data_IF_307053041928
#
_entry.id   IF_307053041928
#
_cell.length_a   1.000
_cell.length_b   1.000
_cell.length_c   1.000
_cell.angle_alpha   90.00
_cell.angle_beta   90.00
_cell.angle_gamma   90.00
#
_symmetry.space_group_name_H-M   'P 1'
#
loop_
_entity.id
_entity.type
_entity.pdbx_description
1 polymer ?
#
# COMPACT_ATOMS: atom_id res chain seq x y z
N UNK A 1 -30.49 15.96 0.29
CA UNK A 1 -30.42 15.25 1.32
C UNK A 1 -29.70 14.56 1.56
N UNK A 2 -28.93 14.65 3.18
CA UNK A 2 -27.70 13.88 3.67
C UNK A 2 -28.11 12.72 4.34
N UNK A 3 -27.65 11.56 3.76
CA UNK A 3 -27.97 10.35 4.72
C UNK A 3 -27.19 9.85 5.61
N UNK A 4 -27.56 10.35 6.99
CA UNK A 4 -27.12 10.11 8.38
C UNK A 4 -25.94 8.89 8.33
N UNK A 5 -24.78 9.41 8.14
CA UNK A 5 -23.27 8.32 8.49
C UNK A 5 -23.39 7.37 9.96
N UNK A 6 -24.31 7.49 10.45
CA UNK A 6 -24.82 6.80 11.78
C UNK A 6 -25.49 5.50 11.39
N UNK A 7 -26.00 5.56 10.64
CA UNK A 7 -27.00 4.31 10.34
C UNK A 7 -26.16 3.19 9.46
N UNK A 8 -25.68 3.40 8.83
CA UNK A 8 -24.74 2.42 7.77
C UNK A 8 -24.01 2.06 9.12
N UNK A 9 -23.73 2.13 10.00
CA UNK A 9 -22.25 1.51 11.20
C UNK A 9 -23.20 0.37 11.72
N UNK A 10 -24.31 0.68 12.01
CA UNK A 10 -25.42 -0.53 12.74
C UNK A 10 -26.03 -1.71 12.08
N UNK A 11 -25.62 -1.59 10.83
CA UNK A 11 -26.82 -2.94 10.06
C UNK A 11 -26.01 -4.03 9.77
N UNK A 12 -25.22 -4.44 11.01
CA UNK A 12 -24.10 -5.83 10.44
C UNK A 12 -23.46 -6.20 12.22
N UNK A 13 -24.01 -7.31 12.76
CA UNK A 13 -23.80 -7.56 14.15
C UNK A 13 -22.43 -7.42 14.32
N UNK A 14 -21.99 -7.22 15.68
CA UNK A 14 -20.78 -7.32 16.09
C UNK A 14 -19.89 -8.41 16.55
N UNK A 15 -18.91 -9.02 16.49
CA UNK A 15 -17.94 -9.05 16.97
C UNK A 15 -16.66 -8.98 16.42
N UNK A 16 -15.54 -8.64 17.30
CA UNK A 16 -14.01 -8.18 17.20
C UNK A 16 -13.55 -9.07 16.13
N UNK A 17 -13.64 -10.54 15.89
CA UNK A 17 -13.12 -11.26 14.74
C UNK A 17 -13.56 -10.43 13.36
N UNK A 18 -14.87 -9.65 13.45
CA UNK A 18 -15.26 -8.97 11.89
C UNK A 18 -14.28 -7.47 11.62
N UNK A 19 -14.14 -6.91 12.30
CA UNK A 19 -13.40 -5.57 12.69
C UNK A 19 -12.24 -5.42 11.30
N UNK A 20 -11.44 -6.59 11.83
CA UNK A 20 -10.24 -6.89 11.32
C UNK A 20 -9.96 -7.50 9.86
N UNK A 21 -11.26 -8.05 10.07
CA UNK A 21 -11.24 -8.50 8.42
C UNK A 21 -12.22 -7.70 7.38
N UNK A 22 -12.60 -6.96 8.08
CA UNK A 22 -13.46 -5.73 7.04
C UNK A 22 -11.93 -5.25 6.89
N UNK A 23 -11.28 -4.59 7.80
CA UNK A 23 -9.68 -3.85 7.52
C UNK A 23 -8.97 -4.69 6.31
N UNK A 24 -8.87 -6.33 6.24
CA UNK A 24 -8.20 -7.07 5.52
C UNK A 24 -9.10 -6.64 3.86
N UNK A 25 -10.05 -6.63 3.75
CA UNK A 25 -10.90 -6.91 2.58
C UNK A 25 -10.88 -5.38 2.43
N UNK A 26 -10.46 -4.43 2.90
CA UNK A 26 -10.48 -2.92 2.26
C UNK A 26 -9.41 -2.95 2.16
N UNK A 27 -8.65 -3.23 2.48
CA UNK A 27 -6.85 -3.23 2.05
C UNK A 27 -6.79 -3.75 1.07
N UNK A 28 -6.96 -5.13 0.82
CA UNK A 28 -7.18 -5.80 -0.48
C UNK A 28 -7.77 -5.30 -1.86
N UNK A 29 -9.12 -4.82 -1.29
CA UNK A 29 -9.52 -3.75 -2.32
C UNK A 29 -8.79 -2.63 -3.13
N UNK A 30 -8.30 -1.92 -2.09
CA UNK A 30 -7.07 -0.65 -2.65
C UNK A 30 -6.30 -1.32 -3.23
N UNK A 31 -5.26 -2.35 -2.51
CA UNK A 31 -4.24 -2.67 -3.23
C UNK A 31 -4.67 -3.34 -4.61
N UNK A 32 -5.76 -4.17 -5.02
CA UNK A 32 -5.91 -4.31 -6.46
C UNK A 32 -6.14 -3.21 -6.70
N UNK A 33 -7.21 -2.08 -6.50
CA UNK A 33 -7.39 -0.91 -7.11
C UNK A 33 -6.12 -0.62 -7.68
N UNK A 34 -5.02 -0.16 -7.20
CA UNK A 34 -3.73 0.58 -7.48
C UNK A 34 -2.73 -0.34 -8.71
N UNK A 35 -2.80 -1.42 -8.21
CA UNK A 35 -2.61 -2.81 -9.10
C UNK A 35 -2.96 -2.50 -10.39
N UNK A 36 -4.39 -2.97 -10.40
CA UNK A 36 -4.82 -2.24 -11.91
C UNK A 36 -4.76 -0.81 -12.52
N UNK A 37 -4.66 -0.14 -12.20
CA UNK A 37 -4.34 1.21 -12.65
C UNK A 37 -2.93 1.24 -12.85
N UNK A 38 -1.42 0.43 -12.23
CA UNK A 38 -0.27 0.31 -12.74
C UNK A 38 -0.28 -0.30 -13.90
N UNK A 39 -1.02 -1.45 -13.40
CA UNK A 39 -1.19 -2.41 -15.19
C UNK A 39 -1.07 -1.68 -16.27
N UNK A 40 -2.12 -0.91 -16.12
CA UNK A 40 -2.68 0.11 -17.41
C UNK A 40 -1.79 1.76 -17.36
N UNK A 41 -1.28 2.33 -16.97
CA UNK A 41 -1.11 3.10 -16.19
C UNK A 41 0.40 3.54 -16.42
N UNK A 42 1.28 4.51 -17.16
CA UNK A 42 2.87 4.85 -16.13
C UNK A 42 2.61 5.82 -14.74
N UNK A 43 3.87 4.71 -14.85
CA UNK A 43 4.13 5.24 -13.01
C UNK A 43 5.57 5.64 -12.93
N UNK A 44 5.89 7.07 -12.31
CA UNK A 44 7.08 6.85 -11.35
C UNK A 44 7.07 5.68 -10.08
N UNK A 45 8.66 5.28 -10.18
CA UNK A 45 8.74 4.34 -9.00
C UNK A 45 10.28 4.51 -8.14
N UNK A 46 10.11 4.82 -6.73
CA UNK A 46 10.48 5.17 -5.67
C UNK A 46 10.75 3.99 -4.79
N UNK A 47 11.76 3.91 -4.64
CA UNK A 47 12.38 2.69 -3.40
C UNK A 47 13.28 3.10 -2.10
N UNK A 48 12.98 2.79 -1.63
CA UNK A 48 13.63 3.56 0.03
C UNK A 48 14.21 2.09 0.50
N UNK A 49 15.15 2.41 1.27
CA UNK A 49 15.65 1.37 2.66
C UNK A 49 15.70 1.61 3.86
N UNK A 50 14.97 1.33 4.71
CA UNK A 50 14.98 1.40 5.98
C UNK A 50 15.95 0.18 6.45
N UNK A 51 16.92 0.65 7.29
CA UNK A 51 17.48 -0.41 8.11
C UNK A 51 16.94 -0.49 9.79
N UNK A 52 16.95 -2.09 10.01
CA UNK A 52 16.46 -2.69 10.97
C UNK A 52 16.84 -3.02 12.34
N UNK A 53 16.80 -3.38 13.07
CA UNK A 53 18.01 -3.94 14.05
C UNK A 53 18.11 -5.30 13.55
N UNK A 54 19.11 -5.75 13.76
CA UNK A 54 19.94 -7.25 13.63
C UNK A 54 19.98 -7.63 12.34
N UNK A 55 20.64 -6.70 11.46
CA UNK A 55 21.33 -6.81 10.16
C UNK A 55 19.27 -7.28 9.09
N UNK A 56 18.55 -6.87 9.42
CA UNK A 56 17.24 -6.96 8.69
C UNK A 56 17.36 -5.47 8.19
N UNK A 57 16.75 -5.19 6.86
CA UNK A 57 16.73 -4.37 5.83
C UNK A 57 15.00 -4.57 5.38
N UNK A 58 14.21 -3.55 5.57
CA UNK A 58 13.00 -3.06 4.73
C UNK A 58 13.36 -2.49 3.42
N UNK A 59 12.46 -2.48 2.55
CA UNK A 59 12.65 -2.37 1.14
C UNK A 59 11.30 -1.77 1.00
N UNK A 60 11.03 -0.27 0.91
CA UNK A 60 9.64 0.56 0.67
C UNK A 60 9.54 0.50 -0.51
N UNK A 61 7.88 0.56 -1.38
CA UNK A 61 8.10 0.85 -2.50
C UNK A 61 7.17 2.04 -2.73
N UNK A 62 7.27 3.10 -3.34
CA UNK A 62 5.88 4.39 -3.83
C UNK A 62 6.37 4.21 -5.14
N UNK A 63 4.86 4.37 -5.39
CA UNK A 63 4.82 4.82 -7.08
C UNK A 63 4.04 6.19 -6.46
N UNK A 64 4.55 7.24 -8.03
CA UNK A 64 3.85 8.07 -8.16
C UNK A 64 2.96 7.96 -9.89
N UNK A 65 1.94 9.07 -9.39
CA UNK A 65 1.28 8.97 -11.13
C UNK A 65 0.06 9.84 -11.08
N UNK A 66 -0.49 9.97 -12.51
CA UNK A 66 -1.70 10.94 -12.60
C UNK A 66 -2.69 9.98 -12.76
N UNK A 67 -3.80 11.31 -11.44
CA UNK A 67 -5.09 10.55 -12.02
C UNK A 67 -5.81 11.28 -11.05
N UNK A 68 -6.49 12.21 -12.11
CA UNK A 68 -6.95 13.62 -11.52
C UNK A 68 -5.78 14.56 -10.32
N UNK A 69 -4.77 14.74 -10.70
CA UNK A 69 -3.73 15.13 -9.91
C UNK A 69 -2.69 14.09 -9.88
N UNK A 70 -1.48 14.71 -9.35
CA UNK A 70 -0.40 13.80 -8.47
C UNK A 70 -0.59 12.73 -7.67
N UNK A 71 -0.45 11.46 -7.49
CA UNK A 71 -0.60 11.41 -6.31
C UNK A 71 0.68 10.40 -6.09
N UNK A 72 0.64 9.87 -5.00
CA UNK A 72 1.46 9.24 -4.64
C UNK A 72 1.03 7.74 -3.64
N UNK A 73 1.44 7.00 -3.76
CA UNK A 73 0.73 5.42 -2.86
C UNK A 73 1.74 4.64 -2.37
N UNK A 74 1.59 4.03 -1.28
CA UNK A 74 2.91 2.65 -0.77
C UNK A 74 2.34 1.69 -1.90
N UNK A 75 3.57 1.06 -2.40
CA UNK A 75 3.15 0.38 -3.63
C UNK A 75 3.27 -1.39 -2.51
N UNK A 76 4.82 -1.34 -2.03
CA UNK A 76 4.59 -2.69 -0.84
C UNK A 76 5.89 -2.36 0.32
N UNK A 77 5.58 -3.07 1.10
CA UNK A 77 6.99 -2.82 2.06
C UNK A 77 7.21 -4.57 2.29
N UNK A 78 8.60 -4.97 2.08
CA UNK A 78 9.04 -6.02 2.10
C UNK A 78 10.55 -6.25 2.69
N UNK A 79 10.47 -7.44 3.72
CA UNK A 79 11.69 -7.59 4.38
C UNK A 79 12.79 -8.21 3.53
N UNK A 80 14.09 -7.84 3.58
CA UNK A 80 15.67 -8.17 3.04
C UNK A 80 15.95 -8.51 3.92
N UNK A 81 16.49 -10.45 3.93
CA UNK A 81 16.78 -10.94 4.83
C UNK A 81 17.95 -11.69 4.06
N UNK A 82 18.73 -11.50 3.35
CA UNK A 82 19.75 -11.70 2.59
C UNK A 82 20.89 -10.81 3.04
N UNK A 83 21.00 -9.93 1.88
CA UNK A 83 21.62 -8.76 1.75
C UNK A 83 21.18 -7.47 1.21
N UNK A 84 21.69 -6.07 1.41
CA UNK A 84 20.67 -4.78 0.50
C UNK A 84 22.06 -4.16 -0.87
N UNK A 85 22.05 -5.51 -1.40
CA UNK A 85 22.77 -5.30 -2.77
C UNK A 85 21.54 -4.88 -4.13
N UNK A 86 22.06 -4.39 -4.83
CA UNK A 86 21.10 -4.00 -5.92
C UNK A 86 20.26 -4.80 -6.57
N UNK A 87 21.27 -6.46 -6.86
CA UNK A 87 20.75 -7.14 -7.36
C UNK A 87 19.39 -8.04 -6.47
N UNK A 88 19.11 -8.10 -5.25
CA UNK A 88 18.49 -8.10 -4.25
C UNK A 88 17.08 -7.68 -4.27
N UNK A 89 17.23 -6.46 -4.32
CA UNK A 89 16.52 -5.18 -4.73
C UNK A 89 15.80 -5.10 -5.64
N UNK A 90 16.22 -5.35 -6.95
CA UNK A 90 15.93 -5.53 -8.34
C UNK A 90 15.00 -6.81 -8.58
N UNK A 91 15.56 -8.17 -7.75
CA UNK A 91 14.87 -9.16 -7.46
C UNK A 91 13.41 -8.82 -7.01
N UNK A 92 13.81 -8.36 -5.61
CA UNK A 92 12.33 -8.55 -5.08
C UNK A 92 11.30 -7.31 -6.18
N UNK A 93 11.56 -6.38 -6.17
CA UNK A 93 10.69 -5.13 -7.10
C UNK A 93 10.26 -6.22 -8.59
N UNK A 94 11.37 -7.01 -8.94
CA UNK A 94 10.59 -7.78 -10.39
C UNK A 94 10.04 -9.08 -9.73
N UNK A 95 10.25 -9.86 -8.64
CA UNK A 95 9.07 -10.72 -8.56
C UNK A 95 7.69 -10.26 -7.93
N UNK A 96 7.36 -9.16 -7.38
CA UNK A 96 6.26 -8.21 -6.76
C UNK A 96 5.48 -7.82 -8.12
N UNK A 97 6.40 -7.30 -9.44
CA UNK A 97 5.41 -6.88 -10.78
C UNK A 97 5.18 -8.17 -11.30
N UNK A 98 5.84 -9.27 -11.56
CA UNK A 98 5.80 -10.67 -12.19
C UNK A 98 4.44 -11.26 -11.30
N UNK A 99 4.53 -11.15 -9.80
CA UNK A 99 3.37 -11.93 -9.31
C UNK A 99 2.00 -10.74 -9.19
N UNK A 100 1.75 -9.50 -9.46
CA UNK A 100 0.73 -8.84 -9.87
C UNK A 100 0.68 -8.32 -11.22
N UNK A 101 1.14 -8.79 -12.55
CA UNK A 101 1.01 -8.70 -13.80
C UNK A 101 1.60 -7.39 -13.94
N UNK A 102 2.03 -6.61 -13.37
CA UNK A 102 2.46 -5.19 -13.71
C UNK A 102 3.21 -5.08 -15.12
N UNK A 103 3.84 -4.70 -15.71
CA UNK A 103 4.38 -4.50 -17.20
C UNK A 103 5.26 -3.56 -16.69
N UNK A 104 6.89 -3.90 -16.51
CA UNK A 104 7.93 -3.24 -16.27
C UNK A 104 7.89 -1.94 -17.16
N UNK A 105 7.37 -1.74 -18.60
CA UNK A 105 7.84 -0.90 -19.35
C UNK A 105 6.51 0.22 -19.03
N UNK A 106 5.65 0.03 -17.78
CA UNK A 106 4.82 1.21 -17.24
C UNK A 106 5.65 2.27 -16.47
N UNK A 107 6.77 1.33 -15.80
CA UNK A 107 7.75 2.43 -15.22
C UNK A 107 8.59 3.74 -16.06
N UNK A 108 8.25 4.99 -15.77
CA UNK A 108 9.04 5.78 -16.48
C UNK A 108 10.12 6.69 -15.98
N UNK A 109 10.29 6.57 -14.39
CA UNK A 109 11.25 6.52 -13.97
C UNK A 109 11.75 5.82 -12.88
N UNK A 110 12.74 5.19 -12.38
CA UNK A 110 12.79 4.75 -11.21
C UNK A 110 13.69 5.22 -10.36
N UNK A 111 13.93 5.59 -9.11
CA UNK A 111 14.58 6.31 -7.73
C UNK A 111 14.91 5.59 -6.92
N UNK A 112 16.34 5.21 -6.16
CA UNK A 112 16.38 4.80 -5.26
C UNK A 112 16.87 5.30 -4.35
N UNK A 113 16.71 5.25 -3.23
CA UNK A 113 17.46 6.57 -2.08
C UNK A 113 19.39 5.82 -2.48
N UNK A 114 20.41 7.17 -2.15
CA UNK A 114 21.84 6.73 -2.60
C UNK A 114 22.03 7.89 -3.56
N UNK A 115 21.07 8.32 -4.36
CA UNK A 115 21.46 9.29 -5.44
C UNK A 115 21.39 11.02 -4.72
N UNK A 116 22.18 11.86 -5.13
CA UNK A 116 22.12 13.00 -4.39
C UNK A 116 21.22 14.03 -5.08
N UNK A 117 20.22 13.58 -6.45
CA UNK A 117 19.36 14.22 -6.80
C UNK A 117 17.95 14.23 -6.07
N UNK A 118 17.47 13.50 -4.93
CA UNK A 118 16.12 13.27 -4.69
C UNK A 118 16.31 13.97 -2.95
N UNK A 119 17.19 15.17 -2.76
CA UNK A 119 16.46 16.19 -2.11
C UNK A 119 15.51 17.06 -2.01
N UNK A 120 14.71 17.24 -3.16
CA UNK A 120 13.49 18.22 -3.78
C UNK A 120 12.26 17.36 -3.54
N UNK A 121 11.66 17.96 -3.05
CA UNK A 121 10.23 17.99 -2.79
C UNK A 121 9.19 16.62 -2.33
N UNK A 122 10.41 15.54 -2.12
CA UNK A 122 9.74 14.17 -1.36
C UNK A 122 9.20 13.97 0.21
N UNK A 123 8.86 14.86 0.32
CA UNK A 123 8.85 14.67 2.22
C UNK A 123 7.91 14.33 2.60
N UNK A 124 6.28 14.23 1.85
CA UNK A 124 4.83 14.30 2.79
C UNK A 124 4.44 12.85 3.35
N UNK A 125 4.38 12.01 2.24
CA UNK A 125 4.06 10.63 2.33
C UNK A 125 5.38 9.61 2.95
N UNK A 126 6.86 10.34 2.55
CA UNK A 126 8.09 9.86 3.14
C UNK A 126 7.79 9.99 4.81
N UNK A 127 7.80 11.46 4.99
CA UNK A 127 7.68 11.62 6.14
C UNK A 127 6.81 10.60 7.41
N UNK A 128 5.69 10.98 6.77
CA UNK A 128 4.52 9.95 7.77
C UNK A 128 4.89 8.72 7.65
N UNK A 129 5.33 7.90 6.63
CA UNK A 129 5.66 6.82 6.92
C UNK A 129 7.01 6.69 7.73
N UNK A 130 7.73 7.28 7.40
CA UNK A 130 8.98 7.59 8.22
C UNK A 130 9.01 7.60 9.67
N UNK A 131 8.17 8.32 10.04
CA UNK A 131 7.81 9.04 11.14
C UNK A 131 6.78 7.43 12.19
N UNK A 132 5.85 7.21 11.25
CA UNK A 132 4.85 6.04 12.08
C UNK A 132 6.28 4.79 11.92
N UNK A 133 7.19 4.61 11.31
CA UNK A 133 8.05 3.69 11.30
C UNK A 133 9.06 3.60 12.34
N UNK A 134 9.16 5.15 12.43
CA UNK A 134 10.29 5.83 13.60
C UNK A 134 9.70 5.80 15.03
N UNK A 135 8.18 6.16 15.38
CA UNK A 135 7.60 6.13 16.33
C UNK A 135 6.55 4.84 16.99
N UNK A 136 6.62 3.80 16.11
CA UNK A 136 6.01 2.61 16.38
C UNK A 136 7.24 1.63 16.52
N UNK A 137 7.18 1.15 17.32
CA UNK A 137 8.17 -0.04 18.45
C UNK A 137 8.03 -1.25 18.32
N UNK A 138 7.08 -1.52 17.17
CA UNK A 138 6.70 -3.11 17.09
C UNK A 138 6.61 -3.01 15.46
N UNK A 139 8.03 -3.17 14.48
CA UNK A 139 8.14 -2.76 13.47
C UNK A 139 7.67 -4.20 12.55
N UNK A 140 7.78 -5.51 12.53
CA UNK A 140 7.35 -6.62 11.88
C UNK A 140 6.35 -6.55 11.90
N UNK A 141 5.36 -5.97 12.05
CA UNK A 141 3.70 -6.63 12.00
C UNK A 141 2.94 -5.36 11.02
N UNK A 142 4.02 -4.47 10.06
CA UNK A 142 3.81 -3.84 8.73
C UNK A 142 2.94 -4.08 7.82
N UNK A 143 3.83 -5.30 7.72
CA UNK A 143 3.62 -6.13 6.32
C UNK A 143 2.25 -6.43 6.26
N UNK A 144 1.70 -6.86 7.61
CA UNK A 144 0.19 -7.26 8.17
C UNK A 144 -0.88 -6.32 8.75
N UNK A 145 -0.40 -5.27 8.86
CA UNK A 145 -0.83 -3.69 9.27
C UNK A 145 -1.62 -3.34 8.26
N UNK A 146 -3.07 -4.28 7.93
CA UNK A 146 -3.59 -3.27 6.31
C UNK A 146 -4.46 -1.84 7.16
N UNK A 147 -4.47 -1.31 8.32
CA UNK A 147 -4.65 -0.89 9.14
C UNK A 147 -3.93 1.09 8.54
N UNK A 148 -2.58 0.72 8.77
CA UNK A 148 -1.82 1.03 8.02
C UNK A 148 -1.51 1.79 6.73
N UNK A 149 -1.96 0.66 5.77
CA UNK A 149 -2.08 0.97 3.98
C UNK A 149 -3.35 1.75 4.07
N UNK A 150 -4.63 1.40 4.96
CA UNK A 150 -5.68 2.30 4.34
C UNK A 150 -5.52 3.33 5.18
N UNK A 151 -4.60 3.81 6.24
CA UNK A 151 -4.19 5.62 6.72
C UNK A 151 -3.33 5.95 5.88
N UNK A 152 -2.46 5.40 5.23
CA UNK A 152 -1.55 6.44 4.08
C UNK A 152 -1.84 6.38 2.39
N UNK A 153 -3.12 5.62 1.94
CA UNK A 153 -3.55 5.65 0.50
C UNK A 153 -4.79 6.99 0.57
N UNK A 154 -4.45 7.35 -0.57
CA UNK A 154 -5.19 8.59 -1.15
C UNK A 154 -6.56 7.57 -1.59
N UNK A 155 -6.45 6.69 -2.00
CA UNK A 155 -7.47 5.58 -2.59
C UNK A 155 -8.41 5.03 -1.80
N UNK A 156 -9.80 5.33 -2.12
CA UNK A 156 -10.83 4.95 -1.28
C UNK A 156 -11.40 3.34 -1.21
N UNK A 157 -11.43 2.54 -0.40
CA UNK A 157 -12.26 0.84 -0.87
C UNK A 157 -13.36 1.11 -0.94
N UNK A 158 -14.10 0.02 -1.89
CA UNK A 158 -14.89 0.52 -2.86
C UNK A 158 -16.31 -0.41 -2.07
N UNK A 159 -16.78 0.61 -0.44
CA UNK A 159 -17.73 0.02 0.36
C UNK A 159 -18.84 -0.50 -0.54
N UNK A 160 -19.38 -0.31 -1.37
CA UNK A 160 -20.80 -0.97 -1.85
C UNK A 160 -20.38 -1.93 -2.44
N UNK A 161 -19.34 -2.39 -3.22
CA UNK A 161 -18.39 -3.98 -3.21
C UNK A 161 -18.34 -4.70 -2.55
N UNK A 162 -17.52 -4.45 -1.16
CA UNK A 162 -17.75 -4.74 -0.45
C UNK A 162 -18.97 -5.35 0.52
N UNK A 163 -20.04 -4.79 0.91
CA UNK A 163 -21.49 -4.84 0.98
C UNK A 163 -21.94 -5.88 0.55
N UNK A 164 -22.11 -5.96 -1.20
CA UNK A 164 -22.73 -6.96 -1.70
C UNK A 164 -21.95 -8.64 -1.88
N UNK A 165 -20.81 -8.49 -1.71
CA UNK A 165 -20.03 -9.62 -1.03
C UNK A 165 -20.52 -10.32 0.11
N UNK A 166 -21.27 -10.08 1.02
CA UNK A 166 -21.61 -10.52 1.83
C UNK A 166 -22.91 -10.77 2.56
N UNK A 167 -24.00 -9.82 1.35
CA UNK A 167 -25.36 -9.99 1.26
C UNK A 167 -25.51 -11.48 1.23
N UNK A 168 -26.46 -12.16 2.01
CA UNK A 168 -26.98 -13.64 1.80
C UNK A 168 -27.73 -13.48 0.54
N UNK A 169 -27.46 -13.97 -0.11
CA UNK A 169 -28.88 -14.33 -0.96
C UNK A 169 -29.62 -14.33 -0.90
N UNK A 170 -30.32 -13.72 -1.46
CA UNK A 170 -31.85 -13.62 -0.87
C UNK A 170 -32.41 -14.72 -1.06
N UNK A 171 -33.48 -15.23 0.33
CA UNK A 171 -34.15 -16.38 0.20
C UNK A 171 -35.48 -16.26 -0.52
N UNK A 172 -35.22 -16.44 -1.76
CA UNK A 172 -36.31 -16.90 -2.58
C UNK A 172 -37.33 -17.86 -1.83
#
# INVERSE_FOLDING_TARGET
MKQNTTEITNSIPLSNSSVSRRIDEMVEDVEKQLIAHLQVKQFALQLDKSTLRDNEALLLAYVRFNNEGPKEEVLFARSLTTDTKGETIFNEVATYFKENNIPLKNIIVCAADGAPSMTGGYKVGFSRVSQILSKARNRLDIVKRGDLRLSLTSIEPNIKKLVEKHQPPGSH
#
